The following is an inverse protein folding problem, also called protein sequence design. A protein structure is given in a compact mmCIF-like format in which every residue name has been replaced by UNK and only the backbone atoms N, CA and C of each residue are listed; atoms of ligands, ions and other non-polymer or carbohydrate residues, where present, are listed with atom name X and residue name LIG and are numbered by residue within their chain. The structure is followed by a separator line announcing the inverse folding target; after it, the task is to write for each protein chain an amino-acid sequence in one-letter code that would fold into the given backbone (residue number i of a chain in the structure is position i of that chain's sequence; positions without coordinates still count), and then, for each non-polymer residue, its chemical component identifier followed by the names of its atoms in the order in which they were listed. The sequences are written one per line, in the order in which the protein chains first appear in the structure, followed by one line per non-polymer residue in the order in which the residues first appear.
data_IF_693501095251
#
_entry.id   IF_693501095251
#
_cell.length_a   1.000
_cell.length_b   1.000
_cell.length_c   1.000
_cell.angle_alpha   90.00
_cell.angle_beta   90.00
_cell.angle_gamma   90.00
#
_symmetry.space_group_name_H-M   'P 1'
#
loop_
_entity.id
_entity.type
_entity.pdbx_description
1 polymer ?
#
# COMPACT_ATOMS: atom_id res chain seq x y z
N UNK A 1 -27.08 61.41 -20.81
CA UNK A 1 -26.63 60.72 -20.09
C UNK A 1 -26.03 58.92 -20.44
N UNK A 2 -25.03 58.90 -21.47
CA UNK A 2 -25.11 57.70 -22.26
C UNK A 2 -23.94 56.96 -21.27
N UNK A 3 -24.12 56.02 -20.94
CA UNK A 3 -22.86 54.50 -20.03
C UNK A 3 -22.13 53.65 -21.62
N UNK A 4 -21.06 54.16 -20.52
CA UNK A 4 -19.66 53.80 -22.04
C UNK A 4 -20.19 51.56 -21.53
N UNK A 5 -20.26 50.95 -22.22
CA UNK A 5 -20.34 49.80 -23.00
C UNK A 5 -18.64 49.27 -23.46
N UNK A 6 -17.93 49.46 -22.87
CA UNK A 6 -16.69 48.90 -23.73
C UNK A 6 -15.35 48.11 -23.09
N UNK A 7 -15.68 47.47 -22.36
CA UNK A 7 -14.42 46.33 -21.22
C UNK A 7 -14.54 44.61 -22.29
N UNK A 8 -14.21 44.96 -23.53
CA UNK A 8 -14.27 43.76 -24.38
C UNK A 8 -12.07 43.23 -24.34
N UNK A 9 -12.02 42.49 -22.86
CA UNK A 9 -10.77 42.36 -22.66
C UNK A 9 -10.25 41.48 -23.51
N UNK A 10 -8.78 42.10 -24.13
CA UNK A 10 -8.71 41.42 -25.27
C UNK A 10 -7.50 39.99 -24.53
N UNK A 11 -8.07 39.16 -24.15
CA UNK A 11 -7.72 37.92 -23.89
C UNK A 11 -7.18 37.43 -25.32
N UNK A 12 -5.61 37.38 -25.44
CA UNK A 12 -5.02 36.86 -26.53
C UNK A 12 -4.70 35.26 -27.25
N UNK A 13 -5.09 34.88 -27.91
CA UNK A 13 -5.50 33.34 -28.08
C UNK A 13 -3.83 33.11 -27.67
N UNK A 14 -3.08 33.49 -27.73
CA UNK A 14 -1.35 33.06 -27.41
C UNK A 14 -1.57 32.71 -25.76
N UNK A 15 -2.23 33.12 -25.08
CA UNK A 15 -2.19 32.76 -23.48
C UNK A 15 -3.20 31.06 -23.55
N UNK A 16 -3.71 30.75 -24.13
CA UNK A 16 -4.20 29.52 -24.19
C UNK A 16 -3.67 28.63 -24.55
N UNK A 17 -2.95 29.01 -25.65
CA UNK A 17 -2.18 27.38 -26.07
C UNK A 17 -1.03 26.99 -25.23
N UNK A 18 -0.18 28.45 -24.91
CA UNK A 18 0.83 28.36 -23.59
C UNK A 18 0.33 27.48 -22.39
N UNK A 19 -0.81 27.80 -22.19
CA UNK A 19 -1.38 27.01 -20.71
C UNK A 19 -1.69 25.69 -21.23
N UNK A 20 -1.85 24.86 -22.04
CA UNK A 20 -2.29 23.93 -22.84
C UNK A 20 -1.36 23.14 -22.73
N UNK A 21 0.17 23.78 -23.13
CA UNK A 21 1.49 23.05 -23.34
C UNK A 21 2.36 22.36 -22.10
N UNK A 22 1.88 23.45 -21.16
CA UNK A 22 2.39 23.07 -19.72
C UNK A 22 1.91 22.21 -19.13
N UNK A 23 0.33 21.86 -19.62
CA UNK A 23 -0.48 20.71 -18.98
C UNK A 23 -0.05 19.58 -19.39
N UNK A 24 0.06 19.19 -20.70
CA UNK A 24 0.03 18.17 -21.55
C UNK A 24 1.58 17.67 -21.43
N UNK A 25 2.68 18.72 -21.18
CA UNK A 25 4.19 18.17 -20.53
C UNK A 25 3.95 17.24 -19.42
N UNK A 26 3.56 17.87 -18.34
CA UNK A 26 2.94 17.78 -16.82
C UNK A 26 2.41 16.01 -17.09
N UNK A 27 1.10 16.06 -17.75
CA UNK A 27 0.68 15.00 -18.17
C UNK A 27 1.31 13.63 -18.52
N UNK A 28 2.23 13.68 -19.69
CA UNK A 28 3.15 13.03 -20.01
C UNK A 28 4.40 12.37 -18.80
N UNK A 29 5.11 13.70 -17.90
CA UNK A 29 5.80 12.98 -17.37
C UNK A 29 5.38 12.31 -16.10
N UNK A 30 4.72 12.60 -15.49
CA UNK A 30 3.30 11.59 -14.44
C UNK A 30 3.37 10.04 -15.07
N UNK A 31 2.87 10.29 -16.96
CA UNK A 31 2.50 9.06 -17.52
C UNK A 31 4.18 8.15 -17.63
N UNK A 32 4.61 8.79 -17.76
CA UNK A 32 6.41 8.06 -17.68
C UNK A 32 6.73 7.80 -17.02
N UNK A 33 6.58 8.25 -15.98
CA UNK A 33 7.30 7.65 -14.31
C UNK A 33 6.18 6.51 -13.75
N UNK A 34 4.85 6.74 -13.95
CA UNK A 34 4.08 5.06 -14.16
C UNK A 34 4.03 4.09 -14.83
N UNK A 35 4.83 4.79 -15.98
CA UNK A 35 5.01 3.62 -16.85
C UNK A 35 6.65 2.62 -16.56
N UNK A 36 7.51 3.77 -16.17
CA UNK A 36 8.81 3.42 -16.11
C UNK A 36 8.57 2.42 -14.38
N UNK A 37 7.52 2.80 -13.55
CA UNK A 37 7.19 2.39 -12.33
C UNK A 37 6.96 0.76 -12.66
N UNK A 38 5.76 1.02 -13.62
CA UNK A 38 5.30 -0.30 -14.07
C UNK A 38 6.32 -1.43 -14.67
N UNK A 39 7.18 -1.54 -15.24
CA UNK A 39 8.23 -1.71 -16.38
C UNK A 39 9.15 -2.59 -14.79
N UNK A 40 9.69 -1.52 -14.24
CA UNK A 40 10.40 -1.72 -12.75
C UNK A 40 10.11 -3.55 -12.64
N UNK A 41 8.49 -3.19 -12.22
CA UNK A 41 8.10 -4.22 -11.17
C UNK A 41 7.66 -5.41 -12.31
N UNK A 42 7.59 -5.46 -13.43
CA UNK A 42 7.03 -6.53 -14.43
C UNK A 42 8.95 -7.17 -14.54
N UNK A 43 9.55 -6.33 -14.75
CA UNK A 43 10.77 -7.04 -14.40
C UNK A 43 11.29 -8.14 -13.38
N UNK A 44 10.80 -7.43 -12.37
CA UNK A 44 11.36 -7.98 -10.68
C UNK A 44 9.95 -9.79 -10.54
N UNK A 45 9.20 -9.12 -11.34
CA UNK A 45 8.27 -10.61 -11.26
C UNK A 45 8.62 -11.53 -12.21
N UNK A 46 8.86 -11.43 -13.56
CA UNK A 46 9.71 -12.46 -14.70
C UNK A 46 11.16 -12.82 -13.90
N UNK A 47 11.93 -11.87 -13.20
CA UNK A 47 12.76 -12.64 -12.74
C UNK A 47 12.04 -13.59 -11.16
N UNK A 48 11.62 -13.24 -11.00
CA UNK A 48 11.24 -14.29 -9.29
C UNK A 48 10.64 -15.39 -9.63
N UNK A 49 9.52 -15.11 -10.50
CA UNK A 49 8.51 -16.10 -11.15
C UNK A 49 8.81 -17.57 -11.26
N UNK A 50 10.21 -17.83 -12.40
CA UNK A 50 11.24 -18.74 -12.83
C UNK A 50 11.59 -19.51 -11.84
N UNK A 51 11.74 -19.18 -10.45
CA UNK A 51 12.54 -20.09 -9.52
C UNK A 51 12.01 -20.67 -8.43
N UNK A 52 10.58 -20.45 -8.68
CA UNK A 52 10.01 -21.59 -7.39
C UNK A 52 8.79 -23.20 -7.83
N UNK A 53 9.40 -23.70 -6.85
CA UNK A 53 8.83 -25.10 -6.89
C UNK A 53 8.64 -25.67 -5.44
N UNK A 54 7.48 -25.51 -5.18
CA UNK A 54 6.98 -26.21 -4.00
C UNK A 54 5.92 -25.44 -3.00
N UNK A 55 4.93 -26.17 -2.61
CA UNK A 55 3.98 -25.53 -1.46
C UNK A 55 4.58 -25.86 -0.50
N UNK A 56 5.01 -24.75 0.50
CA UNK A 56 5.37 -24.97 1.61
C UNK A 56 5.03 -23.97 2.96
N UNK A 57 4.51 -24.14 4.00
CA UNK A 57 4.70 -23.23 4.92
C UNK A 57 4.64 -23.65 6.29
N UNK A 58 5.82 -22.15 6.80
CA UNK A 58 6.44 -22.02 7.84
C UNK A 58 5.48 -21.76 9.17
N UNK A 59 6.25 -22.15 10.32
CA UNK A 59 6.07 -21.99 12.00
C UNK A 59 7.18 -21.69 12.67
N UNK A 60 7.40 -20.70 13.32
CA UNK A 60 8.51 -20.76 14.51
C UNK A 60 8.60 -21.71 15.38
N UNK A 61 9.24 -22.38 16.04
CA UNK A 61 9.41 -23.25 16.64
C UNK A 61 10.93 -23.29 17.95
N UNK A 62 10.77 -24.05 18.74
CA UNK A 62 12.01 -23.82 19.62
C UNK A 62 12.99 -24.61 19.40
N UNK A 63 14.64 -23.76 19.02
CA UNK A 63 15.68 -24.40 18.46
C UNK A 63 15.46 -25.59 18.80
N UNK A 64 15.32 -26.33 19.73
CA UNK A 64 15.74 -27.81 20.35
C UNK A 64 15.03 -28.93 19.67
N UNK A 65 14.24 -28.50 18.21
CA UNK A 65 13.82 -29.41 17.27
C UNK A 65 15.00 -30.09 16.43
N UNK A 66 15.81 -29.36 16.65
CA UNK A 66 17.18 -29.27 15.17
C UNK A 66 18.34 -30.35 16.28
N UNK A 67 18.68 -31.55 16.13
CA UNK A 67 20.20 -31.76 16.71
C UNK A 67 21.12 -30.72 16.69
N UNK A 68 21.23 -29.97 15.46
CA UNK A 68 22.36 -29.13 15.32
C UNK A 68 21.41 -27.68 16.18
N UNK A 69 22.36 -26.51 16.58
CA UNK A 69 22.37 -25.89 17.18
C UNK A 69 22.03 -24.40 16.32
N UNK A 70 20.97 -24.22 16.73
CA UNK A 70 20.21 -23.37 16.09
C UNK A 70 19.57 -21.94 16.80
N UNK A 71 20.20 -21.09 16.02
CA UNK A 71 18.91 -19.58 17.15
C UNK A 71 17.51 -19.47 16.98
N UNK A 72 17.28 -19.85 16.26
CA UNK A 72 15.67 -19.98 15.56
C UNK A 72 15.69 -21.53 14.61
N UNK A 73 14.26 -21.83 14.71
CA UNK A 73 13.94 -22.90 14.07
C UNK A 73 12.24 -22.37 13.45
N UNK A 74 12.03 -23.06 12.41
CA UNK A 74 10.91 -23.20 11.84
C UNK A 74 10.68 -24.80 11.26
N UNK A 75 9.56 -24.52 11.46
CA UNK A 75 9.05 -26.07 10.67
C UNK A 75 8.14 -26.18 9.62
N UNK A 76 7.94 -26.70 8.54
CA UNK A 76 7.12 -27.20 7.66
C UNK A 76 5.86 -27.73 8.15
N UNK A 77 4.55 -26.76 8.20
CA UNK A 77 3.21 -27.20 8.94
C UNK A 77 2.34 -28.63 7.97
N UNK A 78 3.41 -28.71 6.52
CA UNK A 78 2.65 -29.61 5.37
C UNK A 78 3.59 -31.23 5.56
N UNK A 79 4.87 -31.08 6.43
CA UNK A 79 5.78 -31.77 6.36
C UNK A 79 5.40 -32.55 6.99
N UNK A 80 5.79 -34.45 6.39
CA UNK A 80 4.74 -35.02 7.34
C UNK A 80 5.71 -36.00 8.64
N UNK A 81 6.72 -35.57 8.38
CA UNK A 81 7.79 -35.74 9.48
C UNK A 81 9.08 -35.07 9.69
N UNK A 82 10.18 -34.74 10.57
CA UNK A 82 11.19 -34.05 10.38
C UNK A 82 12.60 -34.49 9.69
N UNK A 83 12.30 -35.56 9.37
CA UNK A 83 13.51 -36.27 8.31
C UNK A 83 12.66 -35.65 6.84
N UNK A 84 11.57 -35.38 6.45
CA UNK A 84 11.79 -34.85 5.32
C UNK A 84 11.81 -33.45 4.72
N UNK A 85 13.11 -33.15 3.06
CA UNK A 85 13.76 -32.46 2.79
C UNK A 85 12.59 -30.78 3.50
N UNK A 86 13.05 -29.97 3.59
CA UNK A 86 12.82 -28.59 4.05
C UNK A 86 11.72 -28.58 5.46
N UNK A 87 11.58 -30.06 6.16
CA UNK A 87 10.92 -29.88 7.24
C UNK A 87 11.28 -28.95 8.40
N UNK A 88 12.63 -29.12 8.39
CA UNK A 88 12.82 -28.23 9.34
C UNK A 88 14.02 -26.66 8.63
N UNK A 89 13.44 -26.07 8.87
CA UNK A 89 14.75 -24.44 8.68
C UNK A 89 15.79 -24.37 9.92
N UNK A 90 16.61 -23.90 10.70
CA UNK A 90 17.34 -23.60 11.00
C UNK A 90 18.42 -22.42 10.82
N UNK A 91 18.08 -21.54 11.43
CA UNK A 91 18.94 -20.14 11.29
C UNK A 91 19.88 -20.12 12.48
N UNK A 92 21.62 -20.26 11.81
CA UNK A 92 22.43 -19.61 12.88
C UNK A 92 22.78 -18.22 12.63
N UNK A 93 24.05 -18.13 13.41
CA UNK A 93 24.38 -16.60 13.35
C UNK A 93 25.11 -16.34 11.74
N UNK A 94 25.73 -17.65 11.06
CA UNK A 94 26.46 -17.53 9.65
C UNK A 94 25.15 -17.20 8.86
N UNK A 95 24.61 -17.77 8.64
CA UNK A 95 23.28 -17.81 7.76
C UNK A 95 22.77 -16.80 7.99
N UNK A 96 22.48 -15.75 9.22
CA UNK A 96 21.63 -14.77 9.32
C UNK A 96 22.96 -13.62 9.02
N UNK A 97 23.63 -13.69 9.54
CA UNK A 97 25.36 -12.51 8.82
C UNK A 97 25.16 -12.30 7.20
N UNK A 98 24.89 -13.92 6.50
CA UNK A 98 25.16 -13.17 5.16
C UNK A 98 23.74 -13.84 4.44
N UNK A 99 22.72 -13.59 5.51
CA UNK A 99 21.48 -12.56 4.56
C UNK A 99 21.78 -11.42 4.16
N UNK A 100 21.80 -10.99 3.16
CA UNK A 100 21.56 -9.98 2.93
C UNK A 100 20.35 -8.24 3.27
N UNK A 101 21.14 -7.69 4.40
CA UNK A 101 19.96 -6.78 4.90
C UNK A 101 19.61 -5.76 3.97
N UNK A 102 19.09 -5.90 2.40
CA UNK A 102 19.13 -4.86 1.49
C UNK A 102 18.83 -6.00 0.75
N UNK A 103 17.69 -5.71 -0.38
CA UNK A 103 16.96 -6.58 -1.35
C UNK A 103 17.43 -7.71 -2.09
N UNK A 104 18.88 -8.26 -1.35
CA UNK A 104 19.18 -9.45 -1.47
C UNK A 104 18.51 -10.67 -1.25
N UNK A 105 17.73 -10.46 0.10
CA UNK A 105 16.15 -11.25 -0.22
C UNK A 105 15.17 -11.91 -1.05
N UNK A 106 15.31 -10.56 -2.33
CA UNK A 106 14.34 -11.33 -3.57
C UNK A 106 15.16 -11.95 -4.21
N UNK A 107 16.29 -11.93 -5.01
CA UNK A 107 17.48 -13.11 -4.59
C UNK A 107 17.94 -14.43 -4.63
N UNK A 108 18.02 -14.06 -2.99
CA UNK A 108 18.34 -15.04 -2.19
C UNK A 108 17.55 -16.38 -1.94
N UNK A 109 17.83 -17.56 -1.52
CA UNK A 109 17.29 -18.81 -1.33
C UNK A 109 16.02 -18.08 -0.35
N UNK A 110 15.23 -19.22 -0.48
CA UNK A 110 13.35 -18.98 0.60
C UNK A 110 13.95 -19.20 2.10
N UNK A 111 15.08 -19.81 2.70
CA UNK A 111 15.63 -19.96 3.66
C UNK A 111 16.44 -19.30 4.24
N UNK A 112 17.62 -18.69 3.19
CA UNK A 112 17.71 -17.23 4.12
C UNK A 112 16.61 -16.23 3.94
N UNK A 113 15.70 -16.11 3.52
CA UNK A 113 14.38 -15.40 3.62
C UNK A 113 13.65 -15.74 5.05
N UNK A 114 13.50 -16.85 5.43
CA UNK A 114 13.01 -16.72 6.90
C UNK A 114 13.63 -16.86 7.80
N UNK A 115 14.92 -16.61 7.25
CA UNK A 115 16.25 -16.50 8.29
C UNK A 115 16.71 -15.27 8.65
N UNK A 116 16.57 -14.41 7.61
CA UNK A 116 16.25 -12.89 7.34
C UNK A 116 16.17 -12.14 9.06
N UNK A 117 17.00 -11.35 9.58
CA UNK A 117 16.59 -10.16 10.88
C UNK A 117 15.22 -9.54 10.37
N UNK A 118 14.88 -9.43 11.45
CA UNK A 118 13.74 -8.49 11.20
C UNK A 118 13.73 -6.99 10.59
N UNK A 119 13.89 -6.42 9.74
CA UNK A 119 13.73 -5.35 9.16
C UNK A 119 13.58 -3.90 9.76
N UNK A 120 13.73 -4.21 11.52
CA UNK A 120 13.61 -3.36 12.31
C UNK A 120 15.26 -1.83 11.94
N UNK A 121 15.65 -1.74 10.86
CA UNK A 121 16.29 -0.73 10.22
C UNK A 121 15.29 0.07 9.24
N UNK A 122 14.16 -0.28 8.83
CA UNK A 122 13.25 0.63 8.21
C UNK A 122 12.18 1.22 8.81
N UNK A 123 12.40 2.58 9.55
CA UNK A 123 11.07 3.14 9.96
C UNK A 123 10.15 2.58 9.80
N UNK A 124 8.96 2.64 10.71
CA UNK A 124 7.64 2.52 10.16
C UNK A 124 7.36 0.66 9.97
N UNK A 125 8.31 -0.46 9.07
CA UNK A 125 8.17 -0.99 8.42
C UNK A 125 7.06 -2.73 9.76
N UNK A 126 7.66 -2.59 10.97
CA UNK A 126 7.41 -3.38 11.57
C UNK A 126 5.98 -2.74 12.61
N UNK A 127 5.70 -1.47 12.18
CA UNK A 127 4.32 -0.79 12.52
C UNK A 127 2.96 -0.96 11.91
N UNK A 128 3.53 -0.89 10.38
CA UNK A 128 2.16 -1.75 9.28
C UNK A 128 1.29 -2.80 9.58
N UNK A 129 2.06 -4.22 10.41
CA UNK A 129 1.42 -5.06 10.79
C UNK A 129 0.17 -4.73 12.39
N UNK A 130 0.93 -3.56 12.85
CA UNK A 130 -0.16 -3.15 14.07
C UNK A 130 -1.48 -2.48 13.67
N UNK A 131 -2.29 -2.93 14.66
CA UNK A 131 -3.70 -1.90 14.06
C UNK A 131 -3.46 -0.30 13.99
N UNK A 132 -3.16 0.03 14.72
CA UNK A 132 -2.41 1.34 14.66
C UNK A 132 -2.15 2.01 13.30
N UNK A 133 -0.67 1.51 13.29
CA UNK A 133 0.17 1.57 12.36
C UNK A 133 -0.60 1.39 10.51
N UNK A 134 -1.63 0.28 10.87
CA UNK A 134 -1.99 0.03 9.80
C UNK A 134 -3.10 0.80 8.96
N UNK A 135 -3.43 1.58 10.24
CA UNK A 135 -4.58 2.98 9.82
C UNK A 135 -3.87 4.44 9.61
N UNK A 136 -3.51 4.71 10.65
CA UNK A 136 -2.37 6.22 10.35
C UNK A 136 -1.71 5.94 9.22
N UNK A 137 -0.69 5.04 8.98
CA UNK A 137 0.45 5.45 7.46
C UNK A 137 -0.26 5.50 6.45
N UNK A 138 -1.09 4.81 5.88
CA UNK A 138 -2.15 4.87 4.53
C UNK A 138 -2.81 6.27 4.49
N UNK A 139 -3.53 6.71 5.89
CA UNK A 139 -4.23 7.77 5.86
C UNK A 139 -3.17 9.21 6.01
N UNK A 140 -1.88 9.02 6.20
CA UNK A 140 -1.44 9.85 6.56
C UNK A 140 -1.31 11.27 5.98
N UNK A 141 -1.43 11.22 4.27
CA UNK A 141 -1.52 11.78 3.19
C UNK A 141 -2.89 12.51 4.15
N UNK A 142 -3.61 11.82 3.38
CA UNK A 142 -4.63 12.54 3.80
C UNK A 142 -5.30 13.71 5.27
N UNK A 143 -4.63 13.00 6.59
CA UNK A 143 -4.66 13.41 7.68
C UNK A 143 -3.66 14.73 7.83
N UNK A 144 -2.64 14.40 6.61
CA UNK A 144 -1.56 15.73 6.63
C UNK A 144 -2.25 17.07 5.89
N UNK A 145 -3.20 16.78 4.79
CA UNK A 145 -3.77 17.77 4.24
C UNK A 145 -5.00 18.43 5.25
N UNK A 146 -5.85 17.61 6.17
CA UNK A 146 -6.38 18.07 6.76
C UNK A 146 -6.21 19.07 7.72
N UNK A 147 -5.02 18.68 8.62
CA UNK A 147 -3.92 19.43 9.15
C UNK A 147 -3.94 20.76 8.77
N UNK A 148 -3.52 20.56 7.39
CA UNK A 148 -3.33 21.91 6.84
C UNK A 148 -4.38 22.98 6.31
N UNK A 149 -5.10 22.26 6.19
CA UNK A 149 -6.68 22.98 6.27
C UNK A 149 -6.98 23.70 7.19
N UNK A 150 -7.06 22.15 8.47
CA UNK A 150 -7.41 23.24 9.67
C UNK A 150 -6.34 24.79 10.22
N UNK A 151 -5.21 24.87 9.92
CA UNK A 151 -4.27 25.66 10.69
C UNK A 151 -4.49 26.23 9.44
N UNK A 152 -4.67 26.24 8.06
CA UNK A 152 -5.21 27.66 7.69
C UNK A 152 -6.41 28.48 7.67
N UNK A 153 -7.40 27.46 8.22
CA UNK A 153 -8.70 28.32 8.98
C UNK A 153 -8.37 29.24 10.24
N UNK A 154 -7.55 28.39 11.06
CA UNK A 154 -7.43 29.01 12.26
C UNK A 154 -6.43 30.37 11.95
N UNK A 155 -5.48 30.30 11.02
CA UNK A 155 -4.42 31.65 10.59
C UNK A 155 -5.27 32.69 9.80
N UNK A 156 -6.21 32.51 9.36
CA UNK A 156 -6.76 33.16 7.89
C UNK A 156 -8.14 33.61 8.44
N UNK A 157 -9.10 32.63 10.04
CA UNK A 157 -10.32 33.06 10.45
C UNK A 157 -11.32 32.74 9.32
N UNK A 158 -10.98 32.87 7.81
CA UNK A 158 -12.02 32.63 7.21
C UNK A 158 -11.98 31.10 6.55
N UNK A 159 -13.33 30.88 6.32
CA UNK A 159 -14.00 29.28 5.87
C UNK A 159 -13.93 29.34 4.23
N UNK A 160 -12.96 29.81 3.71
CA UNK A 160 -12.92 29.53 1.57
C UNK A 160 -12.85 28.25 1.76
N UNK A 161 -11.89 27.42 2.13
CA UNK A 161 -12.05 26.08 1.60
C UNK A 161 -12.37 25.40 2.76
N UNK A 162 -14.04 25.19 2.94
CA UNK A 162 -14.96 24.74 3.71
C UNK A 162 -15.29 23.07 2.77
N UNK A 163 -15.52 23.28 1.60
CA UNK A 163 -15.99 22.21 0.49
C UNK A 163 -14.76 21.45 0.68
N UNK A 164 -13.47 21.67 0.63
CA UNK A 164 -12.24 20.66 0.79
C UNK A 164 -12.28 20.02 2.23
N UNK A 165 -12.57 20.62 3.45
CA UNK A 165 -12.65 20.51 4.35
C UNK A 165 -13.56 19.28 4.33
N UNK A 166 -15.01 19.33 4.21
CA UNK A 166 -15.74 17.82 3.83
C UNK A 166 -15.48 16.99 3.02
N UNK A 167 -15.09 17.47 1.83
CA UNK A 167 -14.42 16.44 0.78
C UNK A 167 -13.17 15.63 2.09
N UNK A 168 -12.56 16.03 2.34
CA UNK A 168 -11.88 15.53 2.75
C UNK A 168 -11.90 14.61 4.08
N UNK A 169 -12.98 15.08 4.94
CA UNK A 169 -13.81 14.32 6.07
C UNK A 169 -14.42 13.22 5.37
N UNK A 170 -15.18 13.34 4.88
CA UNK A 170 -16.46 12.40 3.54
C UNK A 170 -15.07 10.98 3.37
N UNK A 171 -14.18 11.00 3.36
CA UNK A 171 -12.98 10.70 2.34
C UNK A 171 -12.22 9.99 3.90
N UNK A 172 -11.97 10.41 4.54
CA UNK A 172 -11.60 10.32 6.35
C UNK A 172 -12.72 8.70 7.01
N UNK A 173 -14.19 9.07 6.33
CA UNK A 173 -15.48 8.64 7.08
C UNK A 173 -15.27 7.22 6.16
N UNK A 174 -15.13 7.51 4.64
CA UNK A 174 -15.50 5.98 3.83
C UNK A 174 -14.00 5.35 4.13
N UNK A 175 -13.14 5.95 4.41
CA UNK A 175 -11.92 5.19 4.73
C UNK A 175 -11.99 4.49 6.00
N UNK A 176 -12.70 5.11 7.36
CA UNK A 176 -12.79 4.53 8.33
C UNK A 176 -13.86 3.50 8.17
N UNK A 177 -14.88 3.58 7.44
CA UNK A 177 -15.95 2.15 7.66
C UNK A 177 -15.50 1.13 6.65
N UNK A 178 -14.65 1.35 5.32
CA UNK A 178 -14.33 0.18 4.76
C UNK A 178 -13.51 -0.37 5.74
N UNK A 179 -12.19 0.23 6.45
CA UNK A 179 -11.19 -0.78 7.09
C UNK A 179 -11.68 -1.05 7.99
N UNK A 180 -13.04 -0.46 9.05
CA UNK A 180 -13.59 -1.46 10.32
C UNK A 180 -14.53 -2.66 9.58
N UNK A 181 -15.26 -2.35 8.37
CA UNK A 181 -16.15 -3.61 7.63
C UNK A 181 -15.56 -4.29 7.62
N UNK A 182 -14.02 -4.18 7.14
CA UNK A 182 -12.67 -5.65 6.72
C UNK A 182 -12.29 -6.20 8.32
N UNK A 183 -11.82 -5.36 9.09
CA UNK A 183 -10.90 -6.22 10.31
C UNK A 183 -12.34 -6.76 11.15
N UNK A 184 -13.74 -5.75 11.39
CA UNK A 184 -14.76 -7.21 12.04
C UNK A 184 -15.24 -8.27 10.83
N UNK A 185 -15.67 -8.02 9.52
CA UNK A 185 -16.14 -9.31 8.97
C UNK A 185 -15.27 -10.16 8.42
N UNK A 186 -13.90 -9.64 7.24
CA UNK A 186 -13.21 -10.63 7.26
C UNK A 186 -12.60 -10.89 8.27
N UNK A 187 -11.63 -10.41 9.21
CA UNK A 187 -10.71 -11.02 10.14
C UNK A 187 -11.26 -11.36 11.13
N UNK A 188 -12.06 -10.92 12.06
CA UNK A 188 -13.07 -11.41 13.07
C UNK A 188 -14.10 -12.72 12.72
N UNK A 189 -14.72 -12.07 11.65
CA UNK A 189 -16.21 -13.23 11.74
C UNK A 189 -15.91 -14.02 10.40
N UNK A 190 -15.11 -14.08 9.31
CA UNK A 190 -14.39 -15.50 9.10
C UNK A 190 -13.31 -16.63 9.94
N UNK A 191 -12.66 -15.55 10.02
CA UNK A 191 -11.68 -16.73 10.86
C UNK A 191 -12.33 -17.28 12.42
N UNK A 192 -13.36 -16.62 12.93
CA UNK A 192 -14.32 -17.64 13.24
C UNK A 192 -15.44 -18.74 13.12
N UNK A 193 -15.64 -18.26 11.49
CA UNK A 193 -16.86 -18.94 10.74
C UNK A 193 -15.67 -20.58 10.65
N UNK A 194 -14.74 -20.22 10.08
CA UNK A 194 -13.82 -21.03 9.48
C UNK A 194 -13.26 -22.05 10.57
N UNK A 195 -12.88 -21.37 11.92
CA UNK A 195 -12.90 -22.10 13.15
C UNK A 195 -14.39 -23.18 14.00
N UNK A 196 -15.01 -23.10 13.36
CA UNK A 196 -16.12 -23.40 13.39
C UNK A 196 -16.62 -24.86 12.39
N UNK A 197 -16.26 -24.26 11.08
CA UNK A 197 -16.66 -25.41 10.14
C UNK A 197 -15.07 -26.23 9.93
N UNK A 198 -14.27 -26.78 10.77
CA UNK A 198 -12.89 -27.34 10.71
C UNK A 198 -13.51 -28.24 11.77
N UNK A 199 -13.55 -29.53 10.61
CA UNK A 199 -13.70 -31.28 11.49
C UNK A 199 -12.44 -31.75 12.21
N UNK A 200 -13.53 -31.50 13.13
CA UNK A 200 -11.96 -31.95 14.44
C UNK A 200 -11.35 -32.81 14.39
N UNK A 201 -11.59 -34.16 13.57
CA UNK A 201 -11.49 -35.61 14.06
C UNK A 201 -10.62 -36.01 13.01
N UNK A 202 -9.92 -35.21 12.34
CA UNK A 202 -9.06 -36.08 10.80
C UNK A 202 -7.30 -35.60 11.16
N UNK A 203 -7.12 -35.03 12.59
CA UNK A 203 -5.45 -34.46 12.27
C UNK A 203 -5.38 -34.97 13.98
N UNK A 204 -5.36 -35.81 14.29
CA UNK A 204 -4.95 -35.93 15.95
C UNK A 204 -4.28 -35.61 16.61
N UNK A 205 -2.71 -35.61 15.88
CA UNK A 205 -1.33 -35.35 16.18
C UNK A 205 -0.30 -34.86 14.92
N UNK A 206 0.09 -33.78 15.21
CA UNK A 206 1.34 -33.11 14.70
C UNK A 206 2.69 -33.11 15.19
N UNK A 207 3.94 -34.06 13.82
CA UNK A 207 5.02 -34.29 14.62
C UNK A 207 5.95 -32.96 15.47
N UNK A 208 5.46 -31.55 14.93
CA UNK A 208 6.07 -30.69 15.68
C UNK A 208 5.11 -30.08 16.93
N UNK A 209 4.06 -30.92 17.25
CA UNK A 209 3.32 -29.90 18.38
C UNK A 209 4.24 -29.55 19.27
N UNK A 210 5.35 -30.59 19.94
CA UNK A 210 5.94 -30.67 21.31
C UNK A 210 6.62 -29.32 21.22
N UNK A 211 7.71 -28.76 19.97
CA UNK A 211 8.76 -27.94 19.50
C UNK A 211 7.82 -26.50 19.44
N UNK A 212 6.50 -26.36 19.72
CA UNK A 212 5.89 -24.91 19.98
C UNK A 212 6.12 -23.76 20.87
N UNK A 213 6.89 -22.58 20.04
CA UNK A 213 7.38 -21.66 21.39
C UNK A 213 6.04 -20.90 22.17
N UNK A 214 5.02 -20.69 21.68
CA UNK A 214 4.23 -20.83 22.68
C UNK A 214 2.84 -21.95 22.45
N UNK A 215 3.13 -22.23 23.64
CA UNK A 215 2.23 -23.36 24.46
C UNK A 215 0.71 -22.60 25.46
N UNK A 216 0.30 -21.38 24.79
CA UNK A 216 -1.07 -20.83 25.61
C UNK A 216 -1.73 -21.65 24.86
N UNK A 217 -2.66 -22.72 25.75
CA UNK A 217 -3.36 -23.30 25.49
C UNK A 217 -4.90 -22.43 25.28
N UNK A 218 -5.72 -22.67 23.88
CA UNK A 218 -6.51 -23.77 24.10
C UNK A 218 -6.96 -24.48 22.79
N UNK A 219 -6.63 -25.66 23.14
CA UNK A 219 -6.44 -26.71 22.57
C UNK A 219 -5.87 -26.87 20.88
N UNK A 220 -4.83 -27.55 20.76
CA UNK A 220 -3.97 -27.81 19.67
C UNK A 220 -4.39 -29.10 19.03
N UNK A 221 -4.60 -29.25 17.71
CA UNK A 221 -4.26 -30.25 16.46
C UNK A 221 -3.42 -29.79 15.82
N UNK A 222 -2.78 -29.14 15.59
CA UNK A 222 -1.77 -28.52 14.86
C UNK A 222 -1.90 -27.43 14.19
N UNK A 223 -1.54 -26.05 15.25
CA UNK A 223 -1.18 -24.99 14.88
C UNK A 223 -0.62 -24.60 14.34
N UNK A 224 -1.15 -23.06 12.82
CA UNK A 224 -0.56 -23.07 11.67
C UNK A 224 -1.36 -24.04 10.59
N UNK A 225 -1.82 -25.46 10.65
CA UNK A 225 -2.47 -26.16 9.77
C UNK A 225 -3.53 -25.65 9.43
N UNK A 226 -4.33 -24.73 10.48
CA UNK A 226 -5.69 -24.21 10.29
C UNK A 226 -5.62 -22.74 9.76
N UNK A 227 -5.53 -21.77 8.52
CA UNK A 227 -5.79 -20.67 7.90
C UNK A 227 -5.65 -19.67 8.90
N UNK A 228 -5.22 -18.24 8.38
CA UNK A 228 -4.43 -17.98 7.29
C UNK A 228 -3.73 -16.88 7.95
N UNK A 229 -2.28 -16.46 7.65
CA UNK A 229 -1.76 -15.07 7.32
C UNK A 229 -1.99 -14.51 6.52
N UNK A 230 -3.06 -14.65 5.07
CA UNK A 230 -3.25 -14.49 3.96
C UNK A 230 -4.56 -13.25 4.25
N UNK A 231 -5.07 -13.09 5.61
CA UNK A 231 -5.99 -11.82 6.20
C UNK A 231 -4.94 -10.65 6.11
N UNK A 232 -3.46 -10.42 6.23
CA UNK A 232 -2.56 -9.83 6.31
C UNK A 232 -2.19 -9.51 4.64
N UNK A 233 -1.60 -10.18 4.03
CA UNK A 233 -1.75 -9.79 2.69
C UNK A 233 -2.90 -9.32 2.13
N UNK A 234 -4.52 -10.04 2.08
CA UNK A 234 -5.65 -9.50 1.92
C UNK A 234 -5.91 -7.55 2.74
N UNK A 235 -5.08 -7.55 3.73
CA UNK A 235 -5.25 -6.45 4.21
C UNK A 235 -4.19 -5.27 3.57
N UNK A 236 -3.07 -5.69 3.39
CA UNK A 236 -1.96 -4.93 2.31
C UNK A 236 -2.49 -4.96 1.21
N UNK A 237 -2.46 -5.56 0.16
CA UNK A 237 -3.10 -6.02 -1.20
C UNK A 237 -4.62 -4.61 -1.12
N UNK A 238 -5.22 -5.09 -0.67
CA UNK A 238 -6.75 -4.43 -0.30
C UNK A 238 -6.97 -3.44 0.05
N UNK A 239 -6.36 -3.13 0.92
CA UNK A 239 -6.80 -1.59 1.87
C UNK A 239 -5.84 -0.56 1.91
N UNK A 240 -4.62 -1.19 2.34
CA UNK A 240 -3.15 0.07 2.19
C UNK A 240 -3.45 0.42 0.71
N UNK A 241 -3.00 -0.29 -0.15
CA UNK A 241 -2.04 -0.16 -1.25
C UNK A 241 -3.51 0.59 -2.14
N UNK A 242 -4.78 0.49 -1.52
CA UNK A 242 -5.95 1.57 -2.56
C UNK A 242 -6.25 2.88 -1.84
N UNK A 243 -6.40 2.66 -0.54
CA UNK A 243 -6.09 4.32 0.05
C UNK A 243 -5.14 4.94 -0.24
N UNK A 244 -3.64 4.40 -0.38
CA UNK A 244 -2.79 5.20 -0.46
C UNK A 244 -2.56 5.66 -1.54
N UNK A 245 -2.65 4.85 -2.73
CA UNK A 245 -3.06 5.22 -4.76
C UNK A 245 -4.04 5.97 -4.68
N UNK A 246 -5.09 6.34 -3.60
CA UNK A 246 -6.04 6.90 -3.84
C UNK A 246 -5.68 8.29 -3.56
N UNK A 247 -5.55 8.37 -2.67
CA UNK A 247 -4.89 9.59 -1.68
C UNK A 247 -3.64 10.06 -2.80
N UNK A 248 -3.73 9.24 -3.09
CA UNK A 248 -1.77 10.07 -4.21
C UNK A 248 -2.66 10.54 -5.40
N UNK A 249 -3.49 10.21 -6.23
CA UNK A 249 -3.72 10.47 -7.44
C UNK A 249 -5.00 11.84 -6.76
N UNK A 250 -5.56 11.55 -6.18
CA UNK A 250 -6.01 12.95 -5.50
C UNK A 250 -4.84 14.22 -5.31
N UNK A 251 -3.73 14.21 -4.45
CA UNK A 251 -3.19 15.17 -4.20
C UNK A 251 -2.08 15.07 -5.63
N UNK A 252 -1.95 14.37 -6.43
CA UNK A 252 -1.55 14.88 -7.93
C UNK A 252 -2.62 15.83 -8.58
N UNK A 253 -3.69 15.36 -8.76
CA UNK A 253 -4.99 16.32 -9.61
C UNK A 253 -5.43 17.54 -8.96
N UNK A 254 -5.26 17.72 -7.62
CA UNK A 254 -5.77 18.80 -6.70
C UNK A 254 -4.53 19.71 -5.95
N UNK A 255 -3.53 20.51 -6.80
CA UNK A 255 -2.99 21.03 -6.33
C UNK A 255 -3.48 22.18 -5.38
N UNK A 256 -2.60 22.59 -3.91
CA UNK A 256 -3.64 23.50 -3.47
C UNK A 256 -3.22 24.89 -4.41
N UNK A 257 -4.54 25.30 -4.70
CA UNK A 257 -4.84 26.55 -5.49
C UNK A 257 -5.20 27.77 -4.74
N UNK A 258 -4.14 28.45 -4.63
CA UNK A 258 -3.39 30.01 -4.04
C UNK A 258 -5.03 30.67 -4.52
N UNK A 259 -6.12 31.07 -3.91
CA UNK A 259 -6.88 31.87 -4.21
C UNK A 259 -6.72 33.49 -3.98
N UNK A 260 -5.31 33.88 -5.01
CA UNK A 260 -4.58 35.08 -4.32
C UNK A 260 -4.98 36.09 -5.48
N UNK A 261 -5.91 37.33 -5.01
CA UNK A 261 -6.34 38.51 -5.81
C UNK A 261 -5.37 39.11 -6.76
N UNK A 262 -5.73 39.49 -7.99
CA UNK A 262 -4.31 39.32 -9.33
C UNK A 262 -3.19 40.75 -9.12
N UNK A 263 -3.50 41.21 -8.24
CA UNK A 263 -2.87 43.09 -8.22
C UNK A 263 -1.84 42.55 -8.20
N UNK A 264 -0.92 42.00 -7.83
CA UNK A 264 0.65 41.87 -7.27
C UNK A 264 1.46 40.63 -8.09
N UNK A 265 1.49 40.03 -9.27
CA UNK A 265 1.17 37.95 -9.32
C UNK A 265 2.50 37.87 -9.47
N UNK A 266 3.42 38.11 -10.13
CA UNK A 266 4.64 37.52 -10.46
C UNK A 266 5.96 36.79 -9.52
N UNK A 267 5.83 37.51 -8.76
CA UNK A 267 6.83 36.77 -7.28
C UNK A 267 5.86 36.38 -6.60
N UNK A 268 4.65 36.09 -6.20
CA UNK A 268 3.99 35.48 -5.65
C UNK A 268 3.66 34.01 -5.99
N UNK A 269 3.55 34.00 -7.38
CA UNK A 269 2.87 32.81 -8.21
C UNK A 269 3.88 32.12 -8.07
N UNK A 270 5.17 32.53 -8.33
CA UNK A 270 6.75 31.48 -8.27
C UNK A 270 6.83 30.80 -6.98
N UNK A 271 6.48 31.68 -5.96
CA UNK A 271 6.80 31.32 -4.30
C UNK A 271 5.20 30.01 -3.98
N UNK A 272 4.00 30.41 -4.73
CA UNK A 272 3.34 29.04 -4.70
C UNK A 272 3.77 28.05 -5.27
N UNK A 273 4.17 28.27 -6.70
CA UNK A 273 4.40 27.25 -8.04
C UNK A 273 5.75 26.03 -7.22
N UNK A 274 7.00 26.57 -6.54
CA UNK A 274 8.06 26.26 -5.64
C UNK A 274 7.25 25.25 -4.63
N UNK A 275 6.38 25.81 -3.84
CA UNK A 275 5.76 24.84 -3.04
C UNK A 275 5.24 24.00 -3.22
N UNK A 276 4.36 24.05 -4.14
CA UNK A 276 3.43 22.72 -4.87
C UNK A 276 4.33 21.87 -5.45
N UNK A 277 5.17 22.09 -5.79
CA UNK A 277 6.37 21.04 -6.56
C UNK A 277 7.28 20.31 -5.39
N UNK A 278 7.30 21.52 -4.09
CA UNK A 278 8.14 20.20 -3.11
C UNK A 278 7.52 19.35 -2.95
N UNK A 279 5.74 20.00 -2.36
CA UNK A 279 4.64 18.77 -1.60
C UNK A 279 4.43 17.66 -3.07
N UNK A 280 4.18 18.22 -4.06
CA UNK A 280 4.36 16.92 -4.92
C UNK A 280 5.46 15.35 -4.76
N UNK A 281 6.42 16.63 -4.73
CA UNK A 281 7.61 15.66 -5.00
C UNK A 281 7.90 14.62 -3.78
N UNK A 282 7.42 15.30 -2.43
CA UNK A 282 7.40 14.80 -0.85
C UNK A 282 6.66 13.80 -1.36
N UNK A 283 5.28 14.12 -1.88
CA UNK A 283 3.55 12.89 -1.95
C UNK A 283 4.35 11.52 -2.50
N UNK A 284 5.54 12.19 -4.22
CA UNK A 284 6.04 11.02 -4.86
C UNK A 284 6.71 10.37 -4.22
N UNK A 285 7.70 10.57 -3.36
CA UNK A 285 9.00 10.00 -2.14
C UNK A 285 8.05 9.48 -1.60
N UNK A 286 7.27 9.77 -0.97
CA UNK A 286 6.55 9.28 0.44
C UNK A 286 5.51 8.08 -0.18
N UNK A 287 4.52 8.18 -1.01
CA UNK A 287 4.23 7.52 -1.97
C UNK A 287 4.89 5.79 -2.70
N UNK A 288 6.12 6.10 -3.09
CA UNK A 288 7.30 4.94 -3.42
C UNK A 288 7.77 4.30 -1.84
N UNK A 289 8.12 5.06 -1.20
CA UNK A 289 8.28 4.78 0.34
C UNK A 289 7.59 3.62 0.67
N UNK A 290 6.25 3.68 1.12
CA UNK A 290 5.33 2.87 1.68
C UNK A 290 4.98 2.14 0.68
N UNK A 291 4.51 2.31 -0.72
CA UNK A 291 4.55 0.79 -0.89
C UNK A 291 5.76 -0.09 -1.19
N UNK A 292 7.36 0.58 -0.83
CA UNK A 292 8.17 -0.59 -0.68
C UNK A 292 8.33 -0.97 0.89
N UNK A 293 7.48 -0.16 1.59
CA UNK A 293 6.88 -0.93 3.28
C UNK A 293 6.16 -1.54 3.39
N UNK A 294 4.91 -1.66 2.64
CA UNK A 294 4.23 -2.37 2.11
C UNK A 294 4.81 -3.80 1.74
N UNK A 295 5.23 -3.74 0.49
CA UNK A 295 5.88 -4.79 0.07
C UNK A 295 6.35 -5.87 1.02
N UNK A 296 7.23 -4.87 1.82
CA UNK A 296 8.61 -6.16 2.88
C UNK A 296 7.74 -6.35 4.00
N UNK A 297 6.45 -5.62 4.83
CA UNK A 297 5.99 -5.94 5.40
C UNK A 297 4.84 -7.46 4.87
N UNK A 298 4.46 -7.05 3.83
CA UNK A 298 3.41 -8.18 3.18
C UNK A 298 4.36 -9.66 2.90
N UNK A 299 5.96 -9.29 2.30
CA UNK A 299 6.44 -10.14 2.03
C UNK A 299 6.81 -11.39 3.57
N UNK A 300 7.24 -10.37 4.19
CA UNK A 300 7.58 -11.10 6.11
C UNK A 300 6.56 -11.55 6.59
N UNK A 301 5.10 -11.34 6.45
CA UNK A 301 3.99 -11.94 6.66
C UNK A 301 3.55 -12.88 6.31
N UNK A 302 3.66 -12.91 4.38
CA UNK A 302 3.46 -13.92 3.77
C UNK A 302 4.82 -14.78 3.38
N UNK A 303 5.93 -14.86 3.75
CA UNK A 303 7.01 -15.40 3.47
C UNK A 303 6.94 -16.83 3.80
N UNK A 304 6.11 -17.24 5.34
CA UNK A 304 5.54 -18.16 5.74
C UNK A 304 4.66 -19.29 4.99
N UNK A 305 4.00 -18.49 4.26
CA UNK A 305 3.03 -19.46 3.48
C UNK A 305 3.32 -19.48 1.93
N UNK A 306 3.77 -18.36 1.51
CA UNK A 306 4.17 -18.04 -0.08
C UNK A 306 5.27 -17.90 0.02
N UNK A 307 6.09 -18.10 -1.61
CA UNK A 307 7.05 -18.65 -2.07
C UNK A 307 7.61 -16.55 -2.60
N UNK A 308 8.88 -16.06 -2.40
CA UNK A 308 9.27 -14.56 -2.79
C UNK A 308 8.51 -13.96 -3.81
N UNK A 309 8.50 -14.81 -4.84
CA UNK A 309 7.62 -14.29 -5.97
C UNK A 309 6.25 -14.57 -6.17
N UNK A 310 5.87 -15.38 -5.77
CA UNK A 310 4.32 -15.50 -5.49
C UNK A 310 3.83 -14.03 -4.59
N UNK A 311 4.41 -13.42 -3.73
CA UNK A 311 4.27 -12.43 -2.65
C UNK A 311 4.66 -11.35 -3.87
N UNK A 312 5.46 -10.77 -4.23
CA UNK A 312 5.65 -10.04 -5.67
C UNK A 312 4.74 -10.10 -7.03
N UNK A 313 4.05 -10.92 -7.22
CA UNK A 313 3.44 -11.54 -8.40
C UNK A 313 2.07 -10.42 -7.56
N UNK A 314 1.30 -11.00 -6.96
CA UNK A 314 0.40 -10.92 -5.74
C UNK A 314 0.49 -9.51 -5.89
N UNK A 315 1.19 -8.75 -5.21
CA UNK A 315 1.67 -7.40 -5.17
C UNK A 315 1.16 -6.37 -6.70
N UNK A 316 1.77 -6.62 -7.40
CA UNK A 316 2.04 -6.61 -8.52
C UNK A 316 0.71 -6.22 -9.45
N UNK A 317 -0.04 -7.47 -9.76
CA UNK A 317 -1.32 -7.80 -9.92
C UNK A 317 -2.02 -6.53 -9.08
N UNK A 318 -2.23 -6.60 -7.80
CA UNK A 318 -2.91 -5.38 -6.95
C UNK A 318 -2.65 -4.07 -7.75
N UNK A 319 -1.43 -3.70 -7.84
CA UNK A 319 -1.22 -2.55 -8.19
C UNK A 319 -1.52 -2.32 -10.05
N UNK A 320 -1.45 -3.26 -10.49
CA UNK A 320 -2.21 -3.03 -11.54
C UNK A 320 -3.70 -3.20 -12.18
N UNK A 321 -4.03 -3.71 -11.18
CA UNK A 321 -5.47 -3.68 -11.42
C UNK A 321 -5.92 -2.10 -10.33
N UNK A 322 -5.55 -1.28 -9.48
CA UNK A 322 -5.51 -0.34 -8.61
C UNK A 322 -4.85 0.54 -9.61
N UNK A 323 -4.01 0.92 -9.79
CA UNK A 323 -3.69 1.86 -10.29
C UNK A 323 -4.49 2.67 -11.66
N UNK A 324 -4.83 1.35 -12.98
CA UNK A 324 -6.00 1.72 -13.78
C UNK A 324 -7.08 2.59 -13.40
N UNK A 325 -7.73 1.76 -12.31
CA UNK A 325 -8.72 2.04 -11.46
C UNK A 325 -8.99 3.58 -11.02
N UNK A 326 -8.07 4.09 -10.54
CA UNK A 326 -7.30 5.12 -9.75
C UNK A 326 -7.28 6.26 -10.83
N UNK A 327 -6.88 6.09 -12.35
CA UNK A 327 -6.80 6.82 -13.19
C UNK A 327 -7.91 6.82 -13.59
N UNK A 328 -8.44 5.97 -14.21
CA UNK A 328 -9.72 5.96 -14.60
C UNK A 328 -10.73 6.67 -13.93
N UNK A 329 -11.08 6.62 -12.47
CA UNK A 329 -11.80 7.74 -11.51
C UNK A 329 -11.66 9.14 -11.48
N UNK A 330 -10.14 9.27 -11.75
CA UNK A 330 -9.77 10.54 -11.25
C UNK A 330 -9.39 11.39 -12.32
N UNK A 331 -8.88 10.67 -13.74
CA UNK A 331 -8.41 11.87 -14.93
C UNK A 331 -9.65 12.09 -15.92
N UNK A 332 -9.92 12.91 -16.36
CA UNK A 332 -11.14 13.51 -17.13
C UNK A 332 -11.25 13.18 -18.27
N UNK A 333 -9.78 12.72 -19.30
CA UNK A 333 -9.24 12.15 -20.34
C UNK A 333 -9.70 10.84 -20.85
N UNK A 334 -10.37 10.18 -19.92
CA UNK A 334 -10.71 9.05 -20.09
C UNK A 334 -11.86 8.54 -20.27
N UNK A 335 -12.78 9.93 -20.18
CA UNK A 335 -14.76 9.58 -20.26
C UNK A 335 -14.83 8.86 -21.39
N UNK A 336 -14.45 8.15 -22.38
CA UNK A 336 -14.73 7.04 -23.59
C UNK A 336 -14.36 5.67 -23.01
N UNK A 337 -13.25 5.70 -22.36
CA UNK A 337 -13.12 4.27 -21.36
C UNK A 337 -13.92 4.19 -20.47
N UNK A 338 -14.18 4.89 -19.11
CA UNK A 338 -15.32 4.95 -18.38
C UNK A 338 -16.82 4.75 -19.00
N UNK A 339 -17.05 5.37 -19.90
CA UNK A 339 -18.54 4.45 -20.74
C UNK A 339 -18.47 3.17 -20.84
N UNK A 340 -17.06 2.77 -21.01
CA UNK A 340 -17.14 1.64 -22.04
C UNK A 340 -17.33 0.64 -20.68
N UNK A 341 -16.58 0.94 -19.51
CA UNK A 341 -16.81 -0.02 -18.08
C UNK A 341 -17.51 0.48 -17.44
N UNK A 342 -18.30 1.11 -17.77
CA UNK A 342 -20.10 1.24 -17.00
C UNK A 342 -19.78 2.17 -15.66
N UNK A 343 -18.64 2.89 -15.73
CA UNK A 343 -18.04 3.56 -14.09
C UNK A 343 -18.96 4.42 -14.56
N UNK A 344 -20.19 4.98 -14.18
CA UNK A 344 -20.77 6.60 -14.03
C UNK A 344 -19.90 7.26 -12.50
N UNK A 345 -18.98 8.45 -12.71
CA UNK A 345 -18.76 9.08 -11.88
C UNK A 345 -19.97 10.17 -11.69
N UNK A 346 -20.50 10.02 -10.42
CA UNK A 346 -20.91 11.23 -10.53
C UNK A 346 -20.92 12.33 -10.62
N UNK A 347 -21.09 12.79 -11.67
CA UNK A 347 -21.18 14.00 -12.22
C UNK A 347 -20.69 15.41 -11.39
N UNK A 348 -20.70 15.32 -9.90
CA UNK A 348 -20.76 16.04 -9.08
C UNK A 348 -19.42 16.00 -8.16
N UNK A 349 -18.53 15.00 -8.41
CA UNK A 349 -17.04 14.44 -7.78
C UNK A 349 -16.48 15.86 -8.39
N UNK A 350 -16.66 15.91 -9.87
CA UNK A 350 -15.38 16.82 -10.57
C UNK A 350 -16.08 18.50 -9.86
N UNK A 351 -17.12 19.10 -9.42
CA UNK A 351 -17.12 20.28 -8.49
C UNK A 351 -17.06 20.36 -7.04
N UNK A 352 -16.31 18.86 -6.81
CA UNK A 352 -16.03 19.36 -5.35
C UNK A 352 -13.89 18.75 -5.58
N UNK A 353 -13.61 18.46 -6.61
CA UNK A 353 -11.81 18.54 -7.12
C UNK A 353 -11.83 19.73 -7.98
N UNK A 354 -12.26 20.62 -8.48
CA UNK A 354 -12.30 21.87 -9.09
C UNK A 354 -12.53 22.86 -7.89
#
# INVERSE_FOLDING_TARGET
MSRNSDCSDKYTDNDMTKHHKIVDDKVSAVSFLGVAYFLFWLIVVFASSLNNSGNRKYIPVKPSISERECKKAFVNVNALSPNEKYAVICCDDETISNASPYFGWLFDSYESAICAGKPDRLPFAGKLTTIAGSWVLPAFIILAKFLVICVKKVLDGRFSDWESARATFYRLGFYFVVMNFRGWILFVLLNKLQDMLRPGNLLDSCWYDDYMIRRTNRNSNCYGQGFDFSDHTVLFLCQIIPVLSCEFFVSLLSPIRSNMNTNGFEKLQTEVDIKNSVLQTANVCYFVYINIIVFLAMYKTAAYFHTPSEVAVGYIISLLVQLPFGFLIFFDSWASARKLTGIRIISDLSRYID
#
